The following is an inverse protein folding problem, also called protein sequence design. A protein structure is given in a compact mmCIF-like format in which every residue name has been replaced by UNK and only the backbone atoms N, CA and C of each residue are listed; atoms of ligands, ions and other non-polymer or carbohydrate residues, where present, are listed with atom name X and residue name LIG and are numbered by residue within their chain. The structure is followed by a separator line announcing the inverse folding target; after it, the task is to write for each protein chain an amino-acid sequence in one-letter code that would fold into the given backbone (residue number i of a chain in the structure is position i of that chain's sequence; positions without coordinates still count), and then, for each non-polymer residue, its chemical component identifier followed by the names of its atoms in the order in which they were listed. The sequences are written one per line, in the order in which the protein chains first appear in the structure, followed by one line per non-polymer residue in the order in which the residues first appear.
data_IF_907749160268
#
_entry.id   IF_907749160268
#
_cell.length_a   1.000
_cell.length_b   1.000
_cell.length_c   1.000
_cell.angle_alpha   90.00
_cell.angle_beta   90.00
_cell.angle_gamma   90.00
#
_symmetry.space_group_name_H-M   'P 1'
#
loop_
_entity.id
_entity.type
_entity.pdbx_description
1 polymer ?
#
# COMPACT_ATOMS: atom_id res chain seq x y z
N UNK A 1 -36.30 -11.46 25.71
CA UNK A 1 -36.51 -12.70 25.08
C UNK A 1 -35.55 -12.98 23.79
N UNK A 2 -35.05 -14.05 24.01
CA UNK A 2 -34.67 -13.91 22.60
C UNK A 2 -35.48 -15.12 21.21
N UNK A 3 -35.25 -14.35 20.12
CA UNK A 3 -36.05 -14.95 19.04
C UNK A 3 -34.82 -15.53 17.93
N UNK A 4 -34.34 -16.91 18.13
CA UNK A 4 -33.99 -17.54 17.36
C UNK A 4 -34.49 -17.80 15.96
N UNK A 5 -33.96 -17.04 14.59
CA UNK A 5 -34.69 -17.30 13.20
C UNK A 5 -33.77 -18.31 12.86
N UNK A 6 -33.64 -18.60 11.26
CA UNK A 6 -32.81 -19.35 10.79
C UNK A 6 -31.68 -18.61 10.03
N UNK A 7 -31.57 -17.55 10.26
CA UNK A 7 -30.89 -15.97 10.07
C UNK A 7 -30.38 -15.16 10.70
N UNK A 8 -31.12 -15.32 11.68
CA UNK A 8 -31.11 -13.95 12.25
C UNK A 8 -31.85 -14.24 13.99
N UNK A 9 -31.14 -13.41 14.85
CA UNK A 9 -31.49 -13.70 15.89
C UNK A 9 -31.71 -12.34 16.74
N UNK A 10 -33.42 -12.23 17.56
CA UNK A 10 -33.96 -10.86 18.21
C UNK A 10 -33.74 -11.07 19.50
N UNK A 11 -33.22 -9.89 19.71
CA UNK A 11 -32.35 -9.30 21.33
C UNK A 11 -33.08 -7.99 21.69
N UNK A 12 -34.19 -7.80 22.62
CA UNK A 12 -34.97 -6.64 23.13
C UNK A 12 -35.00 -5.28 21.91
N UNK A 13 -35.86 -6.32 20.88
CA UNK A 13 -36.09 -5.53 19.61
C UNK A 13 -35.10 -4.93 19.01
N UNK A 14 -33.83 -5.36 19.11
CA UNK A 14 -32.51 -5.41 18.42
C UNK A 14 -32.45 -6.88 17.43
N UNK A 15 -32.44 -6.87 16.00
CA UNK A 15 -32.04 -7.63 15.03
C UNK A 15 -30.48 -8.16 14.74
N UNK A 16 -29.82 -9.23 14.97
CA UNK A 16 -28.48 -9.38 14.73
C UNK A 16 -28.63 -10.72 13.65
N UNK A 17 -28.28 -10.21 12.19
CA UNK A 17 -28.08 -11.10 11.59
C UNK A 17 -26.78 -12.18 10.84
N UNK A 18 -26.83 -13.01 10.99
CA UNK A 18 -26.02 -14.34 10.42
C UNK A 18 -24.98 -13.60 9.45
N UNK A 19 -23.85 -13.31 9.33
CA UNK A 19 -23.17 -13.89 10.23
C UNK A 19 -23.01 -12.40 11.92
N UNK A 20 -22.82 -13.16 12.71
CA UNK A 20 -22.67 -12.95 14.22
C UNK A 20 -21.91 -13.64 14.94
N UNK A 21 -21.40 -12.48 16.25
CA UNK A 21 -20.58 -13.32 17.21
C UNK A 21 -21.35 -13.40 18.94
N UNK A 22 -21.10 -14.29 18.95
CA UNK A 22 -21.61 -14.32 20.75
C UNK A 22 -20.25 -14.54 21.37
N UNK A 23 -19.99 -13.70 22.75
CA UNK A 23 -18.83 -13.65 23.82
C UNK A 23 -19.26 -13.68 24.56
N UNK A 24 -18.73 -15.25 25.90
CA UNK A 24 -19.02 -15.11 27.23
C UNK A 24 -18.85 -13.80 27.64
N UNK A 25 -19.67 -13.24 28.48
CA UNK A 25 -19.36 -11.90 29.59
C UNK A 25 -18.06 -11.95 30.34
N UNK A 26 -17.65 -12.99 30.58
CA UNK A 26 -16.22 -13.48 30.98
C UNK A 26 -15.21 -13.09 30.13
N UNK A 27 -14.33 -11.81 30.47
CA UNK A 27 -13.49 -12.03 29.36
C UNK A 27 -12.05 -12.87 29.43
N UNK A 28 -11.97 -13.66 30.65
CA UNK A 28 -11.43 -14.70 31.52
C UNK A 28 -11.73 -16.09 29.96
N UNK A 29 -13.16 -16.04 29.69
CA UNK A 29 -13.94 -17.46 28.93
C UNK A 29 -13.35 -16.58 27.31
N UNK A 30 -12.54 -17.55 26.65
CA UNK A 30 -12.14 -17.57 25.60
C UNK A 30 -13.09 -17.98 24.58
N UNK A 31 -14.19 -18.83 24.66
CA UNK A 31 -14.64 -19.61 23.82
C UNK A 31 -16.09 -18.66 23.32
N UNK A 32 -15.39 -18.06 22.25
CA UNK A 32 -15.94 -17.26 21.41
C UNK A 32 -16.94 -17.77 20.57
N UNK A 33 -17.98 -17.73 20.26
CA UNK A 33 -18.71 -18.71 18.97
C UNK A 33 -19.05 -17.55 17.50
N UNK A 34 -18.78 -18.04 16.79
CA UNK A 34 -18.76 -17.34 15.77
C UNK A 34 -20.53 -18.00 14.36
N UNK A 35 -21.83 -17.59 14.42
CA UNK A 35 -22.96 -18.33 13.59
C UNK A 35 -22.86 -17.76 12.09
N UNK A 36 -23.06 -18.82 11.47
CA UNK A 36 -23.17 -18.69 10.10
C UNK A 36 -24.38 -18.34 9.22
N UNK A 37 -24.93 -17.65 7.95
CA UNK A 37 -25.88 -18.22 8.26
C UNK A 37 -26.02 -19.45 6.95
N UNK A 38 -27.50 -19.63 6.32
CA UNK A 38 -27.50 -20.86 5.74
C UNK A 38 -27.05 -20.83 4.40
N UNK A 39 -26.89 -19.55 3.46
CA UNK A 39 -26.55 -19.75 2.70
C UNK A 39 -25.00 -19.27 2.19
N UNK A 40 -24.21 -19.68 3.50
CA UNK A 40 -22.89 -20.11 3.34
C UNK A 40 -22.38 -21.45 4.01
N UNK A 41 -23.59 -22.27 4.29
CA UNK A 41 -23.65 -23.50 4.74
C UNK A 41 -23.92 -24.32 5.92
N UNK A 42 -24.51 -22.88 6.94
CA UNK A 42 -24.61 -22.47 8.21
C UNK A 42 -23.79 -23.29 9.53
N UNK A 43 -24.19 -23.73 10.35
CA UNK A 43 -23.25 -23.96 11.41
C UNK A 43 -22.52 -23.16 11.95
N UNK A 44 -21.36 -23.24 12.87
CA UNK A 44 -20.59 -22.45 13.86
C UNK A 44 -19.18 -22.77 13.96
N UNK A 45 -18.47 -21.45 14.03
CA UNK A 45 -16.77 -21.20 14.62
C UNK A 45 -16.61 -21.22 15.47
N UNK A 46 -16.12 -22.32 16.42
CA UNK A 46 -16.06 -22.19 17.92
C UNK A 46 -14.19 -21.90 18.11
N UNK A 47 -14.44 -20.73 18.61
CA UNK A 47 -12.67 -19.82 18.89
C UNK A 47 -12.31 -20.65 20.16
N UNK A 48 -11.12 -20.63 20.86
CA UNK A 48 -10.91 -21.17 22.07
C UNK A 48 -9.69 -20.25 21.85
N UNK A 49 -9.27 -20.93 23.14
CA UNK A 49 -7.66 -20.78 23.82
C UNK A 49 -6.78 -21.86 23.27
N UNK A 50 -6.35 -20.97 21.99
CA UNK A 50 -4.87 -21.77 21.37
C UNK A 50 -4.33 -23.15 21.57
N UNK A 51 -4.78 -24.36 21.65
CA UNK A 51 -3.93 -25.61 21.64
C UNK A 51 -3.47 -26.26 20.77
N UNK A 52 -1.93 -26.27 20.71
CA UNK A 52 -0.93 -26.76 19.73
C UNK A 52 -0.97 -25.84 18.50
N UNK A 53 -1.56 -26.55 16.80
CA UNK A 53 -1.96 -25.96 16.06
C UNK A 53 -3.18 -24.75 15.41
N UNK A 54 -4.00 -25.17 16.12
CA UNK A 54 -5.45 -24.73 16.31
C UNK A 54 -5.69 -23.84 17.12
N UNK A 55 -6.90 -22.72 17.22
CA UNK A 55 -7.37 -21.92 17.33
C UNK A 55 -8.78 -21.55 17.47
N UNK A 56 -9.13 -22.59 16.72
CA UNK A 56 -10.55 -22.62 16.27
C UNK A 56 -11.04 -23.88 15.68
N UNK A 57 -12.67 -24.23 15.53
CA UNK A 57 -13.25 -25.73 14.76
C UNK A 57 -14.02 -25.06 14.63
N UNK A 58 -14.92 -25.56 13.16
CA UNK A 58 -16.00 -25.57 12.52
C UNK A 58 -16.87 -26.51 13.44
N UNK A 59 -18.13 -26.87 13.44
CA UNK A 59 -19.42 -27.00 14.11
C UNK A 59 -20.44 -27.27 13.10
N UNK A 60 -20.78 -28.27 12.91
CA UNK A 60 -22.32 -28.30 12.22
C UNK A 60 -23.44 -27.84 13.19
N UNK A 61 -23.64 -27.49 14.64
CA UNK A 61 -24.37 -26.69 15.07
C UNK A 61 -24.59 -25.19 14.93
N UNK A 62 -25.92 -24.85 14.52
CA UNK A 62 -26.23 -23.61 14.15
C UNK A 62 -27.07 -23.17 15.59
N UNK A 63 -27.02 -23.62 16.77
CA UNK A 63 -28.55 -23.25 17.79
C UNK A 63 -26.99 -22.69 19.21
N UNK A 64 -27.41 -21.50 19.51
CA UNK A 64 -27.18 -20.49 20.58
C UNK A 64 -26.41 -21.37 21.47
N UNK A 65 -25.84 -21.23 22.27
CA UNK A 65 -25.87 -21.63 24.20
C UNK A 65 -26.89 -21.53 24.75
N UNK A 66 -27.35 -22.03 25.32
CA UNK A 66 -28.49 -21.89 26.43
C UNK A 66 -28.52 -21.38 28.25
N UNK A 67 -26.93 -22.21 28.03
CA UNK A 67 -26.93 -21.64 29.95
C UNK A 67 -25.44 -20.60 29.76
N UNK A 68 -25.59 -19.79 30.08
CA UNK A 68 -24.54 -18.47 30.97
C UNK A 68 -24.91 -17.58 30.20
N UNK A 69 -24.56 -15.95 30.37
CA UNK A 69 -24.43 -14.90 29.98
C UNK A 69 -23.72 -14.36 28.82
N UNK A 70 -24.16 -13.87 27.72
CA UNK A 70 -23.20 -13.67 26.36
C UNK A 70 -23.57 -12.07 25.82
N UNK A 71 -22.82 -11.69 25.33
CA UNK A 71 -22.59 -10.74 24.23
C UNK A 71 -22.72 -10.98 23.05
N UNK A 72 -23.48 -10.90 22.26
CA UNK A 72 -23.75 -10.83 20.97
C UNK A 72 -23.64 -9.46 20.08
N UNK A 73 -22.57 -9.56 18.93
CA UNK A 73 -22.23 -7.87 17.93
C UNK A 73 -22.08 -8.87 16.84
N UNK A 74 -22.25 -7.69 15.77
CA UNK A 74 -22.00 -8.04 14.24
C UNK A 74 -20.85 -8.45 14.15
N UNK A 75 -20.91 -9.34 13.62
CA UNK A 75 -19.48 -9.94 12.37
C UNK A 75 -18.92 -8.64 11.14
N UNK A 76 -17.54 -8.52 11.77
CA UNK A 76 -17.15 -7.41 11.17
C UNK A 76 -16.28 -8.33 9.94
N UNK A 77 -16.33 -7.94 8.48
CA UNK A 77 -15.81 -8.16 7.52
C UNK A 77 -14.66 -7.71 7.40
N UNK A 78 -13.06 -8.56 7.71
CA UNK A 78 -12.12 -7.88 8.24
C UNK A 78 -11.12 -8.86 6.47
N UNK A 79 -9.97 -8.17 6.45
CA UNK A 79 -9.46 -8.79 5.45
C UNK A 79 -8.94 -10.43 5.68
N UNK A 80 -9.50 -10.71 6.67
CA UNK A 80 -8.67 -11.91 7.53
C UNK A 80 -7.73 -12.00 8.26
N UNK A 81 -7.55 -10.98 8.94
CA UNK A 81 -6.10 -10.54 10.23
C UNK A 81 -6.82 -9.51 11.02
N UNK A 82 -6.48 -10.03 12.48
CA UNK A 82 -6.93 -9.41 13.80
C UNK A 82 -5.37 -8.40 13.77
N UNK A 83 -5.75 -7.32 14.11
CA UNK A 83 -4.96 -6.53 14.40
C UNK A 83 -4.64 -6.12 16.07
N UNK A 84 -3.53 -6.63 16.37
CA UNK A 84 -3.25 -6.62 17.72
C UNK A 84 -2.05 -5.56 18.14
N UNK A 85 -2.66 -4.30 19.15
CA UNK A 85 -2.18 -3.79 19.91
C UNK A 85 -1.76 -3.25 20.86
N UNK A 86 -0.67 -2.51 21.27
CA UNK A 86 0.47 -2.86 22.79
C UNK A 86 0.94 -1.58 22.82
N UNK A 87 0.39 -0.85 23.99
CA UNK A 87 0.45 0.17 24.54
C UNK A 87 1.72 0.53 25.56
N UNK A 88 2.68 1.28 25.47
CA UNK A 88 3.18 1.47 26.47
C UNK A 88 3.05 3.30 26.99
N UNK A 89 2.56 3.60 27.91
CA UNK A 89 1.84 4.80 27.88
C UNK A 89 0.74 5.73 27.27
N UNK A 90 0.53 6.43 27.00
CA UNK A 90 -0.68 6.92 26.11
C UNK A 90 -0.24 7.16 24.59
N UNK A 91 0.92 7.25 24.65
CA UNK A 91 1.65 8.34 23.23
C UNK A 91 2.43 7.15 22.50
N UNK A 92 2.84 5.97 23.02
CA UNK A 92 3.20 4.79 21.91
C UNK A 92 2.03 3.52 21.83
N UNK A 93 2.21 3.31 20.68
CA UNK A 93 1.48 1.70 20.38
C UNK A 93 2.09 1.26 19.31
N UNK A 94 2.63 -0.18 19.97
CA UNK A 94 3.05 -1.21 18.98
C UNK A 94 2.12 -1.91 18.24
N UNK A 95 1.96 -2.18 16.76
CA UNK A 95 0.65 -3.42 16.20
C UNK A 95 1.55 -4.13 15.31
N UNK A 96 1.10 -5.23 15.74
CA UNK A 96 1.04 -6.69 14.79
C UNK A 96 -0.29 -7.23 14.22
N UNK A 97 -0.18 -8.01 13.10
CA UNK A 97 -1.36 -8.32 12.49
C UNK A 97 -0.93 -10.01 12.81
N UNK A 98 -2.63 -11.13 13.12
CA UNK A 98 -2.05 -12.24 12.58
C UNK A 98 -3.61 -12.81 11.93
N UNK A 99 -3.38 -13.84 11.51
CA UNK A 99 -4.48 -14.41 10.46
C UNK A 99 -5.73 -14.54 11.81
N UNK A 100 -6.74 -14.48 11.38
CA UNK A 100 -8.25 -14.03 12.42
C UNK A 100 -8.18 -15.41 12.66
N UNK A 101 -8.50 -15.95 14.05
CA UNK A 101 -9.44 -17.64 14.29
C UNK A 101 -10.64 -17.86 13.92
N UNK A 102 -11.26 -16.75 13.08
CA UNK A 102 -12.30 -16.40 12.70
C UNK A 102 -12.46 -17.85 11.38
N UNK A 103 -11.34 -17.79 10.66
CA UNK A 103 -11.03 -18.22 9.17
C UNK A 103 -11.35 -20.18 9.54
N UNK A 104 -10.14 -20.97 9.34
CA UNK A 104 -10.02 -22.03 9.18
C UNK A 104 -9.66 -22.58 10.82
N UNK A 105 -9.20 -21.81 11.52
CA UNK A 105 -8.26 -22.28 12.67
C UNK A 105 -7.13 -22.51 12.77
N UNK A 106 -5.93 -22.93 11.52
CA UNK A 106 -5.14 -23.25 11.71
C UNK A 106 -4.23 -22.23 12.06
N UNK A 107 -3.24 -22.25 13.18
CA UNK A 107 -2.82 -21.37 13.08
C UNK A 107 -1.18 -21.48 12.26
N UNK A 108 -1.02 -20.04 11.99
CA UNK A 108 0.50 -20.31 10.58
C UNK A 108 1.74 -19.91 11.38
N UNK A 109 2.79 -20.69 11.54
CA UNK A 109 4.00 -20.97 11.63
C UNK A 109 4.97 -20.82 10.70
N UNK A 110 5.89 -20.00 10.97
CA UNK A 110 7.17 -20.17 10.71
C UNK A 110 7.98 -21.11 10.52
N UNK A 111 9.31 -21.70 9.87
CA UNK A 111 10.12 -22.69 9.74
C UNK A 111 10.55 -22.54 11.43
N UNK A 112 10.78 -21.77 11.80
CA UNK A 112 11.04 -22.11 13.23
C UNK A 112 10.00 -22.23 14.29
N UNK A 113 8.83 -22.62 13.66
CA UNK A 113 7.78 -23.07 14.63
C UNK A 113 7.17 -21.60 15.62
N UNK A 114 7.56 -20.41 15.20
CA UNK A 114 6.85 -19.33 15.87
C UNK A 114 5.49 -18.95 15.07
N UNK A 115 4.59 -18.35 15.92
CA UNK A 115 3.33 -18.04 15.10
C UNK A 115 3.74 -16.54 13.89
N UNK A 116 3.15 -16.28 12.61
CA UNK A 116 3.28 -15.46 11.59
C UNK A 116 2.42 -14.44 12.37
N UNK A 117 3.27 -13.37 12.17
CA UNK A 117 2.75 -12.12 12.85
C UNK A 117 3.30 -11.24 11.25
N UNK A 118 2.64 -10.17 10.88
CA UNK A 118 2.97 -9.07 9.85
C UNK A 118 3.02 -7.88 10.62
N UNK A 119 3.93 -6.96 10.51
CA UNK A 119 4.02 -5.71 11.27
C UNK A 119 3.25 -4.58 10.59
N UNK A 120 1.74 -4.13 11.49
CA UNK A 120 0.69 -3.26 10.94
C UNK A 120 1.33 -1.83 11.68
N UNK A 121 1.37 -0.71 10.40
CA UNK A 121 1.24 0.22 10.92
C UNK A 121 0.01 1.13 11.18
N UNK A 122 -0.22 1.24 12.32
CA UNK A 122 -1.69 2.33 12.83
C UNK A 122 -1.59 3.42 12.61
N UNK A 123 -2.76 3.53 11.87
CA UNK A 123 -3.69 4.75 11.23
C UNK A 123 -3.47 5.89 12.44
N UNK A 124 -3.96 7.33 12.07
CA UNK A 124 -4.02 8.14 12.81
C UNK A 124 -4.74 8.38 13.59
N UNK A 125 -6.53 7.62 13.42
CA UNK A 125 -7.55 7.20 14.09
C UNK A 125 -7.40 6.30 15.16
N UNK A 126 -6.58 5.34 14.53
CA UNK A 126 -6.21 4.24 15.53
C UNK A 126 -5.23 4.31 16.48
N UNK A 127 -4.31 5.34 16.49
CA UNK A 127 -3.57 5.88 17.49
C UNK A 127 -4.23 6.26 18.27
N UNK A 128 -5.10 7.14 18.15
CA UNK A 128 -6.14 8.19 18.65
C UNK A 128 -6.85 7.14 19.14
N UNK A 129 -7.32 5.71 19.12
CA UNK A 129 -7.74 4.96 19.71
C UNK A 129 -6.96 4.12 20.67
N UNK A 130 -5.63 4.09 20.45
CA UNK A 130 -4.68 3.37 21.62
C UNK A 130 -4.85 4.53 23.06
N UNK A 131 -4.76 5.39 22.49
CA UNK A 131 -4.88 6.52 23.40
C UNK A 131 -5.92 6.61 24.28
N UNK A 132 -7.21 6.35 23.54
CA UNK A 132 -7.90 6.31 24.39
C UNK A 132 -8.04 4.96 25.15
N UNK A 133 -8.05 4.12 24.86
CA UNK A 133 -7.78 2.57 25.67
C UNK A 133 -6.96 3.14 27.01
N UNK A 134 -5.30 3.11 26.78
CA UNK A 134 -4.60 3.53 27.76
C UNK A 134 -5.00 4.58 28.82
N UNK A 135 -5.39 5.60 28.51
CA UNK A 135 -6.37 6.48 29.43
C UNK A 135 -7.27 6.18 30.28
N UNK A 136 -8.80 5.47 29.28
CA UNK A 136 -9.56 5.06 30.29
C UNK A 136 -9.66 3.79 30.53
N UNK A 137 -8.75 2.67 30.35
CA UNK A 137 -8.73 1.67 31.28
C UNK A 137 -7.77 2.00 32.31
N UNK A 138 -7.60 3.23 32.44
CA UNK A 138 -5.66 3.72 33.40
C UNK A 138 -4.19 2.35 33.16
N UNK A 139 -4.31 2.04 32.12
CA UNK A 139 -3.34 0.61 32.03
C UNK A 139 -2.05 1.52 30.98
N UNK A 140 -0.97 1.81 31.54
CA UNK A 140 0.00 2.41 31.05
C UNK A 140 0.28 0.98 29.49
N UNK A 141 0.74 0.02 30.39
CA UNK A 141 0.82 -1.27 29.46
C UNK A 141 -0.67 -1.90 29.37
N UNK A 142 -0.61 -1.63 27.94
CA UNK A 142 -2.35 -2.68 27.62
C UNK A 142 -1.92 -2.79 26.03
N UNK A 143 -2.53 -4.06 25.77
CA UNK A 143 -2.98 -5.00 24.72
C UNK A 143 -4.46 -4.80 24.66
N UNK A 144 -4.33 -4.47 23.00
CA UNK A 144 -6.23 -4.57 22.44
C UNK A 144 -6.18 -5.37 21.24
N UNK A 145 -7.45 -5.65 20.87
CA UNK A 145 -6.99 -6.27 19.47
C UNK A 145 -8.49 -5.16 18.60
N UNK A 146 -8.38 -4.97 17.41
CA UNK A 146 -8.43 -4.02 16.59
C UNK A 146 -8.78 -4.75 15.24
N UNK A 147 -10.64 -4.96 14.72
CA UNK A 147 -10.92 -5.11 13.75
C UNK A 147 -10.67 -3.96 12.59
N UNK A 148 -9.84 -3.94 11.29
CA UNK A 148 -10.70 -2.98 9.89
C UNK A 148 -11.16 -3.88 9.39
N UNK A 149 -12.93 -2.72 9.12
CA UNK A 149 -13.94 -3.41 8.00
C UNK A 149 -14.24 -1.85 7.98
N UNK A 150 -14.85 -2.19 6.67
CA UNK A 150 -15.38 -0.89 5.39
C UNK A 150 -15.15 0.61 6.28
N UNK A 151 -13.29 0.59 6.01
CA UNK A 151 -12.23 1.69 6.00
C UNK A 151 -12.77 2.09 7.67
N UNK A 152 -13.27 1.90 9.01
CA UNK A 152 -12.83 1.95 10.06
C UNK A 152 -12.50 0.63 11.02
N UNK A 153 -12.12 1.51 12.61
CA UNK A 153 -11.61 0.21 12.88
C UNK A 153 -12.54 0.80 14.46
N UNK A 154 -12.36 -1.02 14.58
CA UNK A 154 -13.55 -1.09 15.90
C UNK A 154 -12.55 -2.11 16.83
N UNK A 155 -12.60 -1.52 17.90
CA UNK A 155 -11.76 -2.20 19.49
C UNK A 155 -12.91 -3.20 19.84
N UNK A 156 -12.50 -4.36 19.67
CA UNK A 156 -13.42 -5.72 19.77
C UNK A 156 -12.95 -6.55 21.17
N UNK A 157 -11.39 -6.47 21.59
CA UNK A 157 -10.90 -6.81 23.10
C UNK A 157 -9.73 -6.09 23.66
N UNK A 158 -9.94 -5.92 25.11
CA UNK A 158 -8.88 -4.86 25.79
C UNK A 158 -8.54 -6.10 26.90
N UNK A 159 -7.19 -6.54 26.72
CA UNK A 159 -6.82 -7.39 27.52
C UNK A 159 -5.99 -7.13 28.57
N UNK A 160 -6.01 -5.67 28.82
CA UNK A 160 -4.88 -5.01 29.94
C UNK A 160 -3.71 -5.24 29.53
N UNK A 161 -2.59 -5.90 30.49
CA UNK A 161 -1.39 -5.41 30.85
C UNK A 161 -0.89 -7.03 29.88
N UNK A 162 -0.29 -6.34 28.77
CA UNK A 162 0.47 -7.23 27.94
C UNK A 162 1.84 -6.85 27.35
N UNK A 163 2.76 -8.02 26.91
CA UNK A 163 3.78 -7.41 26.22
C UNK A 163 4.05 -7.64 24.89
N UNK A 164 4.62 -7.48 23.91
CA UNK A 164 4.50 -7.64 22.54
C UNK A 164 6.03 -8.56 22.51
N UNK A 165 6.13 -9.88 21.80
CA UNK A 165 7.20 -10.58 22.24
C UNK A 165 7.72 -11.04 20.96
N UNK A 166 9.31 -11.36 21.17
CA UNK A 166 10.18 -11.69 20.22
C UNK A 166 10.26 -10.64 19.61
N UNK A 167 10.41 -9.35 20.10
CA UNK A 167 10.81 -7.41 19.18
C UNK A 167 11.72 -7.06 20.68
N UNK A 168 12.74 -7.31 20.10
CA UNK A 168 14.32 -6.53 20.91
C UNK A 168 13.74 -5.41 21.24
N UNK A 169 13.23 -4.69 20.31
CA UNK A 169 13.09 -3.09 20.00
C UNK A 169 12.03 -2.86 20.49
N UNK A 170 10.82 -3.33 20.85
CA UNK A 170 9.72 -3.22 21.62
C UNK A 170 10.13 -3.33 23.34
N UNK A 171 11.13 -4.16 23.71
CA UNK A 171 11.68 -4.31 25.24
C UNK A 171 12.27 -2.91 25.53
N UNK A 172 13.25 -2.64 24.31
CA UNK A 172 14.01 -1.26 24.74
C UNK A 172 13.26 0.11 24.47
N UNK A 173 11.90 0.09 23.49
CA UNK A 173 11.17 1.02 23.49
C UNK A 173 10.10 1.59 24.92
N UNK A 174 9.75 -0.07 25.35
CA UNK A 174 9.01 -0.17 26.48
C UNK A 174 10.19 0.49 28.07
N UNK A 175 11.02 -0.55 28.02
CA UNK A 175 12.02 -0.31 29.48
C UNK A 175 11.95 0.96 29.26
N UNK A 176 12.59 2.22 28.17
CA UNK A 176 12.54 3.68 28.12
C UNK A 176 12.04 4.15 28.64
N UNK A 177 10.44 4.28 28.61
CA UNK A 177 9.23 5.11 28.22
C UNK A 177 8.89 4.19 29.69
N UNK A 178 8.80 3.23 30.18
CA UNK A 178 8.51 2.78 31.78
C UNK A 178 9.83 3.57 33.01
N UNK A 179 10.81 3.42 32.52
CA UNK A 179 11.80 4.40 33.37
C UNK A 179 11.77 5.64 33.21
N UNK A 180 11.44 6.40 32.26
CA UNK A 180 10.98 8.18 31.71
C UNK A 180 9.73 8.10 32.73
N UNK A 181 8.89 7.04 32.60
CA UNK A 181 7.40 7.38 33.63
C UNK A 181 7.97 7.39 35.08
N UNK A 182 8.49 6.27 35.42
CA UNK A 182 8.95 6.37 36.84
C UNK A 182 9.89 7.58 37.30
N UNK A 183 11.15 8.14 36.35
CA UNK A 183 11.96 9.14 36.28
C UNK A 183 11.19 9.92 36.90
N UNK A 184 9.99 10.55 36.09
CA UNK A 184 9.21 11.74 35.73
C UNK A 184 8.59 11.65 37.16
N UNK A 185 8.00 10.63 37.34
CA UNK A 185 7.09 10.77 38.66
C UNK A 185 7.64 11.01 40.11
N UNK A 186 8.75 10.17 39.78
CA UNK A 186 9.72 9.65 41.28
C UNK A 186 10.69 10.70 41.78
N UNK A 187 11.57 11.18 40.37
CA UNK A 187 12.87 11.85 40.77
C UNK A 187 12.64 12.92 41.60
N UNK A 188 11.31 14.12 41.65
CA UNK A 188 11.35 14.98 42.34
C UNK A 188 11.18 14.55 43.63
N UNK A 189 10.54 13.56 44.08
CA UNK A 189 10.60 13.08 45.60
C UNK A 189 11.41 12.89 45.86
N UNK A 190 12.05 11.90 45.48
CA UNK A 190 13.76 11.42 45.60
C UNK A 190 14.82 12.38 45.92
N UNK A 191 15.05 13.40 45.67
CA UNK A 191 15.60 14.69 44.94
C UNK A 191 16.88 13.69 43.99
N UNK A 192 16.36 13.34 43.42
CA UNK A 192 17.33 12.80 41.77
C UNK A 192 17.40 13.63 40.94
N UNK A 193 18.55 13.87 40.29
CA UNK A 193 19.08 15.28 39.96
C UNK A 193 18.49 14.40 38.26
N UNK A 194 17.48 15.07 37.18
CA UNK A 194 17.00 14.26 36.28
C UNK A 194 16.49 15.66 35.32
N UNK A 195 17.20 15.83 34.41
CA UNK A 195 16.68 16.70 33.66
C UNK A 195 15.85 16.35 32.68
N UNK A 196 14.39 17.30 33.04
CA UNK A 196 13.40 17.28 31.89
C UNK A 196 14.00 17.10 30.41
N UNK A 197 13.08 16.53 29.66
CA UNK A 197 13.96 17.03 28.21
C UNK A 197 14.78 15.17 27.30
N UNK A 198 14.90 14.53 28.52
CA UNK A 198 15.35 13.14 28.45
C UNK A 198 14.02 11.87 27.76
N UNK A 199 12.66 12.20 27.97
CA UNK A 199 11.55 11.96 27.56
C UNK A 199 11.97 11.23 26.20
N UNK A 200 11.27 10.17 26.08
CA UNK A 200 11.18 9.30 24.28
C UNK A 200 10.02 10.43 23.75
N UNK A 201 9.30 11.20 24.35
CA UNK A 201 8.71 12.80 23.87
C UNK A 201 9.54 13.68 23.63
N UNK A 202 10.73 13.67 23.57
CA UNK A 202 11.77 14.51 22.88
C UNK A 202 12.45 13.93 21.52
N UNK A 203 12.67 15.17 20.97
CA UNK A 203 13.09 14.39 19.47
C UNK A 203 14.34 14.31 19.58
N UNK A 204 15.06 13.33 18.83
CA UNK A 204 16.44 12.77 19.17
C UNK A 204 17.14 14.27 19.04
N UNK A 205 17.95 14.71 19.89
CA UNK A 205 18.78 16.01 19.61
C UNK A 205 20.40 15.65 18.95
N UNK A 206 20.36 15.73 17.68
CA UNK A 206 21.65 15.71 17.19
C UNK A 206 22.41 17.06 17.33
N UNK A 207 23.79 16.58 17.66
CA UNK A 207 25.15 17.33 18.27
C UNK A 207 25.38 17.73 16.70
N UNK A 208 25.23 18.88 16.61
CA UNK A 208 25.92 19.25 14.78
C UNK A 208 27.28 20.23 15.68
N UNK A 209 28.15 20.52 14.38
CA UNK A 209 29.68 20.79 14.60
C UNK A 209 29.56 22.34 14.98
N UNK A 210 28.24 22.86 15.11
CA UNK A 210 28.04 24.68 15.98
C UNK A 210 28.08 24.77 17.43
N UNK A 211 27.86 23.69 17.72
CA UNK A 211 27.17 23.60 19.30
C UNK A 211 25.59 24.30 19.58
N UNK A 212 25.03 24.79 18.29
CA UNK A 212 23.45 24.74 18.66
C UNK A 212 22.31 23.29 18.44
N UNK A 213 21.81 23.82 19.84
CA UNK A 213 20.38 22.36 19.14
C UNK A 213 19.55 22.88 18.13
N UNK A 214 19.64 21.34 17.17
CA UNK A 214 18.71 21.73 16.48
C UNK A 214 17.79 20.68 16.14
N UNK A 215 16.76 20.96 16.11
CA UNK A 215 15.30 19.67 15.90
C UNK A 215 14.98 19.21 14.40
N UNK A 216 15.28 17.81 14.03
CA UNK A 216 14.83 17.62 12.88
C UNK A 216 13.17 17.69 12.64
N UNK A 217 12.68 18.16 11.64
CA UNK A 217 11.24 18.46 11.25
C UNK A 217 10.93 17.84 10.38
N UNK A 218 11.14 17.67 9.09
CA UNK A 218 10.88 16.43 8.32
C UNK A 218 12.59 15.76 7.48
N UNK A 219 12.02 14.84 6.95
CA UNK A 219 13.18 14.34 5.86
C UNK A 219 12.35 14.08 4.54
N UNK A 220 12.97 14.83 3.60
CA UNK A 220 12.52 14.89 2.02
C UNK A 220 13.37 13.94 1.86
N UNK A 221 13.10 13.10 0.89
CA UNK A 221 13.98 12.21 -0.30
C UNK A 221 13.38 12.49 -1.39
N UNK A 222 14.38 12.44 -2.48
CA UNK A 222 13.65 12.37 -3.95
C UNK A 222 14.76 11.25 -4.67
N UNK A 223 13.96 10.48 -5.34
CA UNK A 223 14.84 8.95 -5.53
C UNK A 223 13.90 8.90 -6.77
N UNK A 224 15.08 8.26 -7.79
CA UNK A 224 14.89 7.80 -8.97
C UNK A 224 14.68 6.62 -9.03
N UNK A 225 13.68 6.20 -10.71
CA UNK A 225 13.19 5.20 -10.44
C UNK A 225 14.67 3.91 -10.27
N UNK A 226 14.03 2.83 -9.85
CA UNK A 226 15.30 1.45 -10.07
C UNK A 226 15.49 1.21 -11.69
N UNK A 227 16.36 0.15 -11.69
CA UNK A 227 16.84 -0.80 -12.68
C UNK A 227 15.50 -0.80 -13.97
N UNK A 228 16.17 -0.47 -15.12
CA UNK A 228 14.56 -0.56 -15.85
C UNK A 228 15.35 -1.25 -17.27
N UNK A 229 14.47 -1.74 -18.40
CA UNK A 229 14.56 -2.11 -19.56
C UNK A 229 14.86 -1.34 -20.27
N UNK A 230 15.78 -1.13 -21.29
CA UNK A 230 16.20 -0.05 -22.34
C UNK A 230 14.74 0.39 -23.26
N UNK A 231 15.09 1.99 -23.50
CA UNK A 231 13.77 2.39 -23.53
C UNK A 231 14.01 2.28 -25.43
N UNK A 232 13.04 2.22 -26.02
CA UNK A 232 12.92 2.22 -27.34
C UNK A 232 12.24 3.18 -27.97
N UNK A 233 12.63 3.86 -28.85
CA UNK A 233 11.99 4.94 -29.99
C UNK A 233 11.61 4.75 -31.26
N UNK A 234 10.70 4.69 -32.24
CA UNK A 234 10.34 4.99 -33.77
C UNK A 234 10.30 6.36 -33.90
N UNK A 235 10.90 7.31 -34.99
CA UNK A 235 10.10 8.26 -35.71
C UNK A 235 9.35 7.25 -37.25
N UNK A 236 8.42 8.02 -37.63
CA UNK A 236 8.37 8.39 -38.91
C UNK A 236 7.23 9.23 -39.10
N UNK A 237 7.56 9.85 -40.15
CA UNK A 237 6.19 11.54 -41.22
C UNK A 237 5.23 10.55 -41.54
N UNK A 238 3.82 10.72 -41.05
CA UNK A 238 2.53 10.34 -41.52
C UNK A 238 1.88 12.02 -42.42
N UNK A 239 1.12 11.39 -42.89
CA UNK A 239 0.15 12.30 -44.30
C UNK A 239 -1.30 11.13 -44.30
N UNK A 240 -1.42 10.51 -43.81
CA UNK A 240 -2.76 9.88 -44.17
C UNK A 240 -3.59 10.58 -43.53
N UNK A 241 -4.84 10.64 -43.78
CA UNK A 241 -5.84 11.35 -43.50
C UNK A 241 -6.53 10.92 -42.26
N UNK A 242 -6.47 9.52 -41.89
CA UNK A 242 -6.97 8.72 -40.43
C UNK A 242 -6.40 9.70 -39.30
N UNK A 243 -4.73 9.49 -39.86
CA UNK A 243 -3.76 10.04 -38.45
C UNK A 243 -4.24 11.79 -38.27
N UNK A 244 -4.67 12.63 -39.22
CA UNK A 244 -4.99 13.69 -38.92
C UNK A 244 -6.64 13.73 -38.53
N UNK A 245 -7.42 13.17 -39.04
CA UNK A 245 -8.77 12.72 -37.74
C UNK A 245 -8.72 12.64 -36.65
N UNK A 246 -7.51 11.24 -36.11
CA UNK A 246 -7.01 11.09 -34.31
C UNK A 246 -6.71 12.18 -34.29
N UNK A 247 -5.79 13.23 -34.85
CA UNK A 247 -4.78 14.14 -34.38
C UNK A 247 -6.05 15.34 -33.99
N UNK A 248 -7.61 15.52 -34.52
CA UNK A 248 -8.29 16.87 -34.62
C UNK A 248 -8.95 16.13 -33.47
N UNK A 249 -9.72 15.08 -33.27
CA UNK A 249 -10.41 14.20 -32.51
C UNK A 249 -10.01 14.25 -31.07
N UNK A 250 -8.51 14.31 -30.35
CA UNK A 250 -7.88 14.67 -29.63
C UNK A 250 -7.28 16.35 -29.03
N UNK A 251 -8.13 16.89 -29.77
CA UNK A 251 -7.59 18.23 -29.79
C UNK A 251 -6.06 18.91 -30.02
N UNK A 252 -5.15 17.95 -31.03
CA UNK A 252 -3.94 18.19 -30.93
C UNK A 252 -3.87 19.49 -31.70
N UNK A 253 -4.33 19.79 -32.43
CA UNK A 253 -4.56 21.51 -33.19
C UNK A 253 -4.03 22.58 -32.24
N UNK A 254 -4.67 22.37 -31.05
CA UNK A 254 -4.94 23.56 -29.88
C UNK A 254 -3.41 23.83 -29.41
N UNK A 255 -2.32 22.87 -29.44
CA UNK A 255 -1.17 22.66 -28.90
C UNK A 255 -0.13 22.37 -29.77
N UNK A 256 -0.48 21.89 -31.01
CA UNK A 256 0.43 21.45 -32.26
C UNK A 256 1.03 20.06 -31.67
N UNK A 257 0.68 19.62 -30.53
CA UNK A 257 1.72 18.47 -30.07
C UNK A 257 0.41 17.20 -29.30
N UNK A 258 0.11 16.24 -29.82
CA UNK A 258 -0.81 14.88 -28.99
C UNK A 258 -0.11 13.80 -28.70
N UNK A 259 -0.64 13.53 -27.40
CA UNK A 259 -0.18 12.49 -26.70
C UNK A 259 -0.16 11.48 -26.04
N UNK A 260 -0.66 10.21 -26.71
CA UNK A 260 -1.42 9.04 -26.24
C UNK A 260 -1.07 8.08 -25.53
N UNK A 261 -1.70 7.89 -24.27
CA UNK A 261 -1.12 6.57 -23.49
C UNK A 261 -2.44 5.84 -22.59
N UNK A 262 -3.62 5.88 -23.50
CA UNK A 262 -4.45 5.16 -23.13
C UNK A 262 -4.79 4.45 -23.73
N UNK A 263 -5.47 2.83 -23.49
CA UNK A 263 -5.84 1.97 -23.78
C UNK A 263 -6.17 2.24 -25.56
N UNK A 264 -7.96 3.12 -25.67
CA UNK A 264 -8.84 2.90 -26.49
C UNK A 264 -7.80 4.47 -27.46
N UNK A 265 -6.83 4.96 -27.14
CA UNK A 265 -6.25 5.83 -27.98
C UNK A 265 -4.95 5.33 -28.76
N UNK A 266 -4.38 4.33 -28.06
CA UNK A 266 -2.91 3.45 -28.69
C UNK A 266 -3.99 2.33 -29.28
N UNK A 267 -5.00 1.80 -29.40
CA UNK A 267 -6.13 0.27 -29.92
C UNK A 267 -6.80 1.82 -31.17
N UNK A 268 -6.62 2.77 -31.85
CA UNK A 268 -7.16 3.83 -32.82
C UNK A 268 -5.95 3.77 -33.45
N UNK A 269 -4.85 4.17 -33.28
CA UNK A 269 -3.48 3.89 -33.68
C UNK A 269 -3.44 2.54 -34.37
N UNK A 270 -3.25 1.85 -33.54
CA UNK A 270 -2.99 0.04 -33.95
C UNK A 270 -3.99 -0.05 -35.34
N UNK A 271 -5.24 0.50 -35.21
CA UNK A 271 -6.19 -0.27 -36.15
C UNK A 271 -5.89 0.80 -37.57
N UNK A 272 -5.35 2.46 -37.58
CA UNK A 272 -4.60 3.04 -38.92
C UNK A 272 -3.79 2.21 -38.65
N UNK A 273 -2.92 1.77 -38.17
CA UNK A 273 -1.61 0.93 -38.87
C UNK A 273 -2.27 -0.23 -39.58
N UNK A 274 -3.04 -0.92 -39.13
CA UNK A 274 -3.84 -1.97 -39.26
C UNK A 274 -4.16 -1.78 -41.05
N UNK A 275 -4.99 -0.68 -40.89
CA UNK A 275 -6.21 -0.43 -42.26
C UNK A 275 -4.81 -0.35 -43.54
N UNK A 276 -3.52 0.36 -43.16
CA UNK A 276 -2.89 1.04 -44.09
C UNK A 276 -1.66 -0.20 -44.80
N UNK A 277 -1.54 -0.99 -43.66
CA UNK A 277 -0.92 -2.70 -44.12
C UNK A 277 -1.28 -3.38 -44.86
N UNK A 278 -2.75 -3.27 -44.53
CA UNK A 278 -4.03 -3.92 -45.70
C UNK A 278 -3.75 -3.46 -46.94
N UNK A 279 -4.59 -1.78 -47.20
CA UNK A 279 -4.35 -1.52 -48.55
C UNK A 279 -3.17 -1.61 -49.20
N UNK A 280 -2.20 -1.23 -48.70
CA UNK A 280 -1.13 -1.59 -49.42
C UNK A 280 -1.07 -2.61 -50.20
N UNK A 281 -1.54 -4.40 -49.15
CA UNK A 281 -1.65 -5.29 -50.49
C UNK A 281 -2.66 -5.12 -51.12
N UNK A 282 -3.63 -4.02 -51.32
CA UNK A 282 -5.16 -3.85 -52.77
C UNK A 282 -4.26 -2.75 -53.75
N UNK A 283 -3.47 -1.77 -53.55
CA UNK A 283 -3.02 -0.72 -54.18
C UNK A 283 -1.38 -0.49 -53.89
N UNK A 284 -0.89 -0.65 -54.49
CA UNK A 284 0.40 -0.16 -54.54
C UNK A 284 1.06 1.35 -55.00
N UNK A 285 0.43 2.00 -53.67
CA UNK A 285 0.66 3.27 -53.06
C UNK A 285 2.52 3.00 -52.77
N UNK A 286 3.11 4.40 -53.47
CA UNK A 286 4.55 4.14 -53.28
C UNK A 286 4.79 4.86 -51.88
N UNK A 287 4.18 5.90 -51.08
CA UNK A 287 4.21 6.50 -50.15
C UNK A 287 4.20 5.40 -48.69
N UNK A 288 3.15 4.76 -49.12
CA UNK A 288 2.85 3.21 -47.91
C UNK A 288 3.90 2.37 -47.78
N UNK A 289 4.56 2.10 -49.41
CA UNK A 289 5.67 1.39 -49.40
C UNK A 289 7.17 1.76 -49.03
N UNK A 290 7.37 2.29 -48.70
CA UNK A 290 8.81 3.43 -48.43
C UNK A 290 8.34 3.37 -46.98
N UNK A 291 7.27 3.75 -46.28
CA UNK A 291 7.26 3.28 -44.54
C UNK A 291 6.77 2.00 -44.01
N UNK A 292 6.26 0.91 -44.85
CA UNK A 292 6.07 -0.66 -44.87
C UNK A 292 6.31 -0.90 -43.26
N UNK A 293 7.80 -1.16 -43.54
CA UNK A 293 8.50 -1.43 -42.87
C UNK A 293 8.16 -0.96 -41.23
N UNK A 294 8.32 0.30 -41.08
CA UNK A 294 8.09 0.98 -40.12
C UNK A 294 6.78 1.24 -39.60
N UNK A 295 5.45 0.55 -40.69
CA UNK A 295 4.21 0.19 -40.29
C UNK A 295 3.90 -0.64 -39.34
N UNK A 296 4.43 -1.85 -40.09
CA UNK A 296 4.76 -3.01 -39.71
C UNK A 296 5.63 -3.49 -38.11
N UNK A 297 6.36 -2.21 -37.64
CA UNK A 297 6.95 -2.42 -36.18
C UNK A 297 6.68 -1.45 -35.45
N UNK A 298 5.45 -0.34 -35.93
CA UNK A 298 4.32 0.17 -35.19
C UNK A 298 3.24 -0.79 -34.43
N UNK A 299 2.51 -1.84 -35.80
CA UNK A 299 2.02 -2.81 -35.06
C UNK A 299 2.01 -3.78 -34.11
N UNK A 300 3.93 -4.52 -34.60
CA UNK A 300 4.21 -5.05 -33.78
C UNK A 300 4.54 -4.59 -32.39
N UNK A 301 4.91 -3.44 -31.87
CA UNK A 301 5.04 -2.77 -30.71
C UNK A 301 3.78 -2.43 -30.25
N UNK A 302 2.77 -1.81 -30.80
CA UNK A 302 1.32 -2.11 -30.65
C UNK A 302 0.46 -3.28 -29.80
N UNK A 303 0.50 -4.67 -30.64
CA UNK A 303 0.16 -5.76 -30.69
C UNK A 303 0.51 -6.96 -29.32
N UNK A 304 2.25 -6.31 -29.18
CA UNK A 304 2.96 -6.93 -28.43
C UNK A 304 2.43 -7.24 -27.31
N UNK A 305 2.40 -8.38 -26.41
CA UNK A 305 1.40 -8.67 -25.58
C UNK A 305 -0.04 -8.80 -24.83
N UNK A 306 -0.32 -8.79 -26.24
CA UNK A 306 -1.84 -8.77 -26.18
C UNK A 306 -2.89 -8.13 -26.15
N UNK A 307 -2.52 -7.33 -24.88
CA UNK A 307 -3.80 -6.35 -24.28
C UNK A 307 -3.10 -5.25 -23.95
N UNK A 308 -3.31 -3.97 -23.93
CA UNK A 308 -3.04 -2.92 -23.44
C UNK A 308 -3.10 -2.74 -21.50
N UNK A 309 -3.06 -3.75 -20.96
CA UNK A 309 -2.65 -3.64 -19.36
C UNK A 309 -1.09 -3.55 -19.38
N UNK A 310 -1.03 -2.81 -18.06
CA UNK A 310 -0.09 -2.83 -17.32
C UNK A 310 1.34 -1.93 -18.50
N UNK A 311 1.17 -0.73 -19.49
CA UNK A 311 1.64 -1.00 -20.53
C UNK A 311 2.69 0.14 -20.74
N UNK A 312 3.64 0.64 -20.61
CA UNK A 312 4.91 1.76 -21.02
C UNK A 312 5.02 1.98 -22.18
N UNK A 313 4.17 1.83 -23.11
CA UNK A 313 4.07 2.70 -24.04
C UNK A 313 3.55 3.79 -24.69
N UNK A 314 3.95 5.01 -25.34
CA UNK A 314 2.99 6.01 -25.70
C UNK A 314 3.81 6.74 -27.19
N UNK A 315 2.66 7.04 -28.05
CA UNK A 315 2.53 7.28 -29.11
C UNK A 315 2.38 9.22 -29.20
N UNK A 316 3.69 9.79 -29.57
CA UNK A 316 3.16 10.93 -29.61
C UNK A 316 3.03 11.80 -31.19
N UNK A 317 2.18 12.54 -31.59
CA UNK A 317 2.11 13.37 -32.85
C UNK A 317 2.46 14.63 -33.03
N UNK A 318 3.11 14.87 -33.73
CA UNK A 318 3.63 16.95 -33.84
C UNK A 318 3.10 16.97 -35.38
N UNK A 319 2.40 18.00 -34.75
CA UNK A 319 2.16 18.80 -36.38
C UNK A 319 3.12 19.51 -37.21
N UNK A 320 3.53 18.87 -38.44
CA UNK A 320 4.36 19.99 -39.00
C UNK A 320 3.62 20.78 -40.30
N UNK A 321 3.10 22.13 -39.91
CA UNK A 321 2.68 22.63 -41.08
C UNK A 321 2.87 22.73 -42.52
N UNK A 322 4.39 22.80 -42.45
CA UNK A 322 5.35 22.89 -44.10
C UNK A 322 6.06 21.59 -44.47
N UNK A 323 5.24 20.36 -43.42
CA UNK A 323 6.05 18.98 -43.86
C UNK A 323 7.27 18.65 -43.16
N UNK A 324 8.26 17.96 -43.29
CA UNK A 324 9.42 17.42 -42.70
C UNK A 324 10.46 18.55 -43.22
N UNK A 325 11.69 19.30 -42.52
CA UNK A 325 12.73 19.72 -43.47
C UNK A 325 13.43 18.67 -43.65
N UNK A 326 14.06 18.80 -44.54
CA UNK A 326 15.04 17.51 -45.35
C UNK A 326 16.45 18.58 -44.74
N UNK A 327 17.27 17.44 -44.74
CA UNK A 327 18.41 18.16 -43.72
C UNK A 327 19.66 18.75 -44.84
N UNK A 328 18.97 18.15 -46.01
CA UNK A 328 20.14 18.55 -47.36
C UNK A 328 19.99 20.14 -47.99
N UNK A 329 20.86 20.19 -47.45
CA UNK A 329 21.48 21.84 -48.32
C UNK A 329 21.18 22.09 -49.76
N UNK A 330 20.10 22.25 -50.19
CA UNK A 330 20.13 22.73 -51.77
C UNK A 330 18.98 23.52 -52.12
N UNK A 331 18.92 24.83 -52.55
CA UNK A 331 17.90 25.63 -52.84
C UNK A 331 16.27 25.16 -53.66
N UNK A 332 15.86 24.46 -52.87
CA UNK A 332 14.54 23.83 -53.23
C UNK A 332 13.04 24.28 -51.92
N UNK A 333 13.56 24.84 -50.72
CA UNK A 333 13.10 25.37 -49.93
C UNK A 333 12.05 25.86 -49.86
N UNK A 334 11.43 26.72 -51.11
CA UNK A 334 10.31 27.46 -51.20
C UNK A 334 8.96 26.95 -51.85
N UNK A 335 9.08 25.78 -52.32
CA UNK A 335 7.54 25.08 -52.28
C UNK A 335 6.56 24.38 -51.16
N UNK A 336 5.87 24.81 -50.81
CA UNK A 336 4.59 24.79 -49.48
C UNK A 336 4.91 23.22 -49.99
N UNK A 337 5.52 22.56 -49.30
CA UNK A 337 5.20 20.99 -48.50
C UNK A 337 4.03 20.67 -48.03
N UNK A 338 3.12 19.88 -48.44
CA UNK A 338 1.97 19.55 -47.50
C UNK A 338 1.91 19.04 -45.79
N UNK A 339 0.80 19.33 -45.35
CA UNK A 339 1.16 19.48 -43.96
C UNK A 339 1.50 17.84 -43.44
N UNK A 340 2.14 17.52 -42.57
CA UNK A 340 2.47 16.22 -42.07
C UNK A 340 2.29 15.94 -40.63
N UNK A 341 2.39 14.83 -40.24
CA UNK A 341 2.32 14.43 -38.32
C UNK A 341 3.69 13.91 -38.48
N UNK A 342 4.42 13.98 -37.44
CA UNK A 342 5.46 13.27 -37.00
C UNK A 342 5.19 12.60 -35.75
N UNK A 343 4.59 10.96 -36.20
CA UNK A 343 4.56 9.93 -35.31
C UNK A 343 5.90 9.43 -34.85
N UNK A 344 5.75 9.28 -33.44
CA UNK A 344 6.27 8.70 -32.24
C UNK A 344 6.46 8.34 -31.60
N UNK A 345 6.33 7.00 -31.54
CA UNK A 345 6.02 5.88 -30.68
C UNK A 345 7.61 5.83 -30.01
N UNK A 346 7.41 4.89 -28.43
CA UNK A 346 8.22 4.91 -27.60
C UNK A 346 7.18 3.99 -26.49
N UNK A 347 8.14 2.48 -26.35
CA UNK A 347 8.09 1.49 -25.65
C UNK A 347 9.60 1.16 -24.47
N UNK A 348 8.98 0.12 -23.99
CA UNK A 348 10.14 -0.35 -23.08
C UNK A 348 10.10 0.48 -21.85
N UNK A 349 11.51 0.45 -21.08
CA UNK A 349 11.91 1.02 -20.17
C UNK A 349 10.99 0.76 -18.27
N UNK A 350 10.64 -0.57 -18.90
CA UNK A 350 9.85 -1.43 -17.76
C UNK A 350 10.79 -1.56 -16.26
N UNK A 351 10.44 -1.39 -15.49
CA UNK A 351 10.80 -1.76 -13.90
C UNK A 351 10.96 -3.15 -14.23
N UNK A 352 12.95 -3.49 -14.14
CA UNK A 352 13.00 -4.98 -13.93
C UNK A 352 12.94 -5.41 -12.27
N UNK A 353 12.78 -6.57 -12.43
CA UNK A 353 12.61 -7.38 -11.02
C UNK A 353 13.64 -7.05 -10.35
N UNK A 354 15.35 -7.01 -10.69
CA UNK A 354 15.98 -6.44 -10.38
C UNK A 354 15.93 -4.55 -9.59
N UNK A 355 15.33 -3.94 -10.14
CA UNK A 355 14.82 -2.17 -10.15
C UNK A 355 13.86 -2.18 -9.21
N UNK A 356 12.98 -3.79 -8.78
CA UNK A 356 12.04 -4.05 -7.83
C UNK A 356 12.86 -4.09 -6.06
N UNK A 357 13.72 -5.41 -6.62
CA UNK A 357 14.50 -5.62 -5.66
C UNK A 357 15.34 -4.71 -4.80
N UNK A 358 16.03 -3.85 -5.69
CA UNK A 358 17.04 -2.20 -5.53
C UNK A 358 15.43 -1.52 -4.37
N UNK A 359 14.05 -1.38 -5.20
CA UNK A 359 13.57 -0.21 -4.76
C UNK A 359 13.47 -0.83 -3.14
N UNK A 360 13.05 -2.02 -2.54
CA UNK A 360 12.88 -2.61 -1.41
C UNK A 360 14.02 -2.18 -0.94
N UNK A 361 15.01 -2.57 -1.03
CA UNK A 361 16.13 -2.65 -0.38
C UNK A 361 16.42 -1.39 0.07
N UNK A 362 16.50 -0.10 -0.71
CA UNK A 362 16.63 0.86 -0.71
C UNK A 362 15.66 1.68 0.35
N UNK A 363 14.26 1.30 0.30
CA UNK A 363 13.52 1.54 1.56
C UNK A 363 13.42 1.08 2.68
N UNK A 364 14.23 -0.29 3.02
CA UNK A 364 14.37 -0.91 4.13
C UNK A 364 15.46 0.10 4.77
N UNK A 365 16.65 0.51 3.56
CA UNK A 365 17.72 1.34 4.15
C UNK A 365 17.44 2.44 4.24
N UNK A 366 16.54 3.09 3.92
CA UNK A 366 15.85 4.56 4.40
C UNK A 366 15.11 4.61 5.08
N UNK A 367 14.47 3.67 5.56
CA UNK A 367 13.66 3.53 7.13
C UNK A 367 14.53 3.33 8.45
N UNK A 368 16.05 3.27 7.90
CA UNK A 368 16.69 3.53 9.01
C UNK A 368 17.61 4.50 8.81
N UNK A 369 17.37 5.46 8.32
CA UNK A 369 17.99 6.22 8.07
C UNK A 369 18.37 7.70 9.22
N UNK A 370 17.26 7.74 10.26
CA UNK A 370 16.72 8.79 11.53
C UNK A 370 17.77 8.51 12.57
N UNK A 371 18.16 9.51 13.27
CA UNK A 371 19.28 9.60 14.01
C UNK A 371 19.42 8.33 15.33
N UNK A 372 20.33 7.83 15.25
CA UNK A 372 20.41 6.69 16.85
C UNK A 372 21.03 5.21 16.19
N UNK A 373 22.07 5.14 14.90
CA UNK A 373 22.97 4.51 14.01
C UNK A 373 23.88 4.76 14.43
N UNK A 374 25.13 4.62 14.58
CA UNK A 374 26.20 5.54 14.29
C UNK A 374 26.73 5.53 12.64
N UNK A 375 25.56 6.30 11.82
CA UNK A 375 26.03 6.17 10.15
C UNK A 375 26.71 4.35 9.56
N UNK A 376 26.81 3.60 10.10
CA UNK A 376 26.78 2.11 9.98
C UNK A 376 25.83 1.51 8.91
N UNK A 377 25.67 1.28 7.81
CA UNK A 377 24.72 0.60 6.83
C UNK A 377 25.10 -1.13 7.01
N UNK A 378 25.72 -1.74 8.20
CA UNK A 378 24.97 -2.48 8.76
C UNK A 378 24.48 -3.26 9.67
N UNK A 379 24.27 -2.23 10.59
CA UNK A 379 23.57 -1.88 11.75
C UNK A 379 21.94 -1.23 11.12
N UNK A 380 20.81 -2.13 10.99
CA UNK A 380 19.53 -1.28 10.55
C UNK A 380 19.41 -0.58 11.83
N UNK A 381 19.74 0.93 11.57
CA UNK A 381 19.23 2.00 12.57
C UNK A 381 17.83 1.67 12.61
N UNK A 382 17.11 1.93 13.53
CA UNK A 382 15.71 1.34 14.19
C UNK A 382 14.65 2.85 13.77
N UNK A 383 15.02 3.62 13.39
CA UNK A 383 15.11 5.13 13.50
C UNK A 383 13.24 5.52 12.98
N UNK A 384 13.29 5.39 11.77
CA UNK A 384 11.64 5.51 11.42
C UNK A 384 10.63 4.77 11.95
N UNK A 385 10.70 3.51 12.31
CA UNK A 385 10.24 2.42 13.00
C UNK A 385 9.32 3.16 14.21
N UNK A 386 10.09 4.03 15.12
CA UNK A 386 10.08 4.62 16.06
C UNK A 386 9.39 5.79 16.01
N UNK A 387 9.32 6.61 15.46
CA UNK A 387 7.81 7.50 14.28
C UNK A 387 6.88 6.66 14.16
N UNK A 388 6.93 5.67 13.35
CA UNK A 388 5.51 5.18 13.66
C UNK A 388 4.89 4.82 15.56
N UNK A 389 5.53 4.37 15.91
CA UNK A 389 4.99 3.85 17.30
C UNK A 389 4.97 4.81 18.24
N UNK A 390 5.20 6.04 18.24
CA UNK A 390 5.54 7.54 19.03
C UNK A 390 4.34 8.39 18.41
N UNK A 391 3.22 8.04 17.58
CA UNK A 391 2.84 8.96 17.24
C UNK A 391 2.78 9.60 16.35
N UNK A 392 4.25 9.84 15.57
CA UNK A 392 4.87 11.09 15.24
C UNK A 392 5.32 11.23 13.38
N UNK A 393 4.27 10.64 11.95
CA UNK A 393 4.56 10.35 11.35
C UNK A 393 3.02 10.48 10.32
N UNK A 394 3.17 10.92 9.61
CA UNK A 394 2.24 11.54 8.31
C UNK A 394 3.55 11.11 6.67
N UNK A 395 3.80 9.93 6.51
CA UNK A 395 4.70 9.44 5.65
C UNK A 395 4.11 9.93 4.18
N UNK A 396 4.05 10.41 3.23
CA UNK A 396 3.58 11.03 2.25
C UNK A 396 4.68 10.38 0.97
N UNK A 397 4.70 9.85 -0.17
CA UNK A 397 4.87 9.35 -1.08
C UNK A 397 4.42 10.26 -2.12
N UNK A 398 4.87 11.05 -2.97
CA UNK A 398 4.24 11.36 -4.19
C UNK A 398 4.93 10.72 -5.52
N UNK A 399 4.60 10.45 -6.53
CA UNK A 399 5.25 9.59 -7.55
C UNK A 399 4.78 9.91 -8.97
N UNK A 400 5.79 10.16 -10.11
CA UNK A 400 4.74 10.75 -11.22
C UNK A 400 3.94 9.99 -11.74
N UNK A 401 3.11 10.03 -13.35
CA UNK A 401 2.65 9.50 -13.99
C UNK A 401 3.40 8.27 -14.39
N UNK A 402 4.60 8.19 -14.20
CA UNK A 402 5.25 7.14 -15.12
C UNK A 402 5.15 5.72 -14.55
N UNK A 403 4.57 4.85 -15.23
CA UNK A 403 4.35 3.63 -14.45
C UNK A 403 5.57 2.74 -13.75
N UNK A 404 6.51 3.24 -14.24
CA UNK A 404 7.95 2.63 -13.85
C UNK A 404 8.26 3.26 -12.24
N UNK A 405 7.70 4.43 -12.46
CA UNK A 405 8.10 5.28 -10.77
C UNK A 405 7.22 4.70 -10.23
N UNK A 406 5.87 4.58 -10.26
CA UNK A 406 4.65 4.79 -9.55
C UNK A 406 5.15 2.66 -8.69
N UNK A 407 5.36 1.89 -9.80
CA UNK A 407 5.71 0.76 -9.56
C UNK A 407 6.90 0.64 -8.55
N UNK A 408 8.11 1.79 -8.68
CA UNK A 408 9.47 2.10 -8.13
C UNK A 408 8.95 2.53 -6.42
N UNK A 409 8.07 3.62 -6.53
CA UNK A 409 7.52 3.99 -5.26
C UNK A 409 6.86 3.14 -4.41
N UNK A 410 5.93 1.86 -5.05
CA UNK A 410 5.31 0.74 -4.64
C UNK A 410 6.16 -0.68 -3.69
N UNK A 411 7.29 -0.43 -4.72
CA UNK A 411 8.46 -0.78 -4.09
C UNK A 411 8.80 -0.62 -2.77
N UNK A 412 9.40 0.47 -2.65
CA UNK A 412 9.94 1.18 -1.76
C UNK A 412 9.19 1.18 -0.69
N UNK A 413 7.53 1.26 -0.56
CA UNK A 413 6.93 0.96 0.64
C UNK A 413 6.46 -0.56 0.94
N UNK A 414 7.13 -1.41 0.74
CA UNK A 414 7.37 -3.07 1.00
C UNK A 414 9.05 -2.91 1.75
#
# INVERSE_FOLDING_TARGET
TITDNEDAIEIENQVFHKPFVEKPVSAEDHNVYIYFPAAAGGGSQRLFRKIGSRSSIYSNCSYLRNKGSYIYEEFMPTDGTDVKVYTVGPDYAHAEARKSPALDGKVERDKSGKEIRYPVILSAKDKLLARKVCLAFKQNVCGFDLLRANGQSYVCDVNGFSFVKNSTKYYDDCAKILGTMIMRAKAPQLHIPWVLGSAPEDIPVVPTTSGSMMELRCVVAVIRHGDRTPKQKMKMEVKHKRFFELFKKYDGYRTGHLKLKKPKQLQEVLDIARFLLDEHHANSDPEIAEKKVKLQQLKLVLEMYGHFSGINRKVQLKYQPYGNPKKSSSEEDDIPRPPSLLLIAKWGGELTPAGKIQAEDLGKAFRTLYPGGQGQFETPGLGFLRLHSTFRHDLKIYASDEGRVQMTAAAFTK
#
